data_IF_408574788873
#
_entry.id   IF_408574788873
#
_cell.length_a   1.000
_cell.length_b   1.000
_cell.length_c   1.000
_cell.angle_alpha   90.00
_cell.angle_beta   90.00
_cell.angle_gamma   90.00
#
_symmetry.space_group_name_H-M   'P 1'
#
loop_
_entity.id
_entity.type
_entity.pdbx_description
1 polymer ?
#
# COMPACT_ATOMS: atom_id res chain seq x y z
N UNK A 1 -15.37 24.52 -3.35
CA UNK A 1 -15.93 23.63 -2.34
C UNK A 1 -14.57 22.26 -2.23
N UNK A 2 -14.31 21.71 -1.35
CA UNK A 2 -13.21 20.53 -1.32
C UNK A 2 -13.83 19.57 -2.04
N UNK A 3 -13.13 19.13 -2.95
CA UNK A 3 -13.27 17.82 -3.42
C UNK A 3 -12.55 16.37 -3.10
N UNK A 4 -13.64 15.00 -2.28
CA UNK A 4 -12.99 14.29 -1.25
C UNK A 4 -13.51 13.05 -2.43
N UNK A 5 -12.14 12.67 -2.75
CA UNK A 5 -11.85 11.74 -3.25
C UNK A 5 -11.76 9.86 -2.29
N UNK A 6 -12.94 9.47 -2.57
CA UNK A 6 -12.65 7.74 -1.55
C UNK A 6 -12.58 6.84 -2.78
N UNK A 7 -11.19 6.12 -2.12
CA UNK A 7 -10.99 4.83 -2.64
C UNK A 7 -10.21 3.89 -1.67
N UNK A 8 -10.52 2.69 -2.03
CA UNK A 8 -10.31 1.44 -1.47
C UNK A 8 -8.85 1.25 -2.02
N UNK A 9 -8.04 0.96 -0.78
CA UNK A 9 -6.84 0.46 -0.85
C UNK A 9 -6.47 -0.98 -0.03
N UNK A 10 -5.48 -2.21 -1.08
CA UNK A 10 -5.52 -2.96 -0.35
C UNK A 10 -3.95 -3.18 -0.05
N UNK A 11 -4.03 -3.44 1.42
CA UNK A 11 -2.11 -3.46 2.50
C UNK A 11 -2.13 -5.30 2.64
N UNK A 12 -0.88 -5.34 1.76
CA UNK A 12 -0.86 -7.08 1.45
C UNK A 12 0.84 -7.29 1.68
N UNK A 13 0.99 -9.03 2.20
CA UNK A 13 2.28 -9.19 2.41
C UNK A 13 2.17 -10.09 3.83
N UNK A 14 3.22 -10.90 3.62
CA UNK A 14 3.71 -11.62 4.80
C UNK A 14 3.34 -10.95 6.45
N UNK A 15 3.13 -12.23 7.22
CA UNK A 15 2.92 -11.93 8.51
C UNK A 15 4.62 -11.45 9.40
N UNK A 16 3.97 -10.15 10.03
CA UNK A 16 5.12 -9.40 10.90
C UNK A 16 6.01 -8.57 10.31
N UNK A 17 5.77 -8.44 9.04
CA UNK A 17 6.41 -7.33 8.03
C UNK A 17 6.79 -6.09 8.50
N UNK A 18 4.95 -5.22 9.07
CA UNK A 18 4.70 -4.05 9.54
C UNK A 18 4.10 -3.43 8.74
N UNK A 19 3.27 -4.08 8.31
CA UNK A 19 1.75 -3.77 7.65
C UNK A 19 1.28 -2.67 8.11
N UNK A 20 0.43 -3.25 9.72
CA UNK A 20 -0.17 -2.07 10.36
C UNK A 20 0.31 -1.48 11.12
N UNK A 21 1.79 -1.40 11.49
CA UNK A 21 2.50 -0.27 11.95
C UNK A 21 2.73 0.82 10.89
N UNK A 22 2.95 0.76 9.84
CA UNK A 22 3.17 1.13 8.81
C UNK A 22 1.81 2.50 8.42
N UNK A 23 0.90 1.71 8.65
CA UNK A 23 -0.80 2.20 8.65
C UNK A 23 -0.91 3.19 10.01
N UNK A 24 -0.96 2.74 11.06
CA UNK A 24 -0.63 3.36 12.38
C UNK A 24 -0.37 4.84 12.45
N UNK A 25 1.56 5.07 11.95
CA UNK A 25 2.30 5.27 11.89
C UNK A 25 1.82 7.05 10.97
N UNK A 26 1.43 6.81 9.89
CA UNK A 26 0.78 7.17 8.93
C UNK A 26 -0.28 7.88 9.56
N UNK A 27 -1.19 7.55 10.10
CA UNK A 27 -2.46 7.83 10.31
C UNK A 27 -2.59 9.13 11.91
N UNK A 28 -1.11 8.24 12.74
CA UNK A 28 -1.01 9.15 13.82
C UNK A 28 -0.01 9.73 13.86
N UNK A 29 0.36 10.84 12.61
CA UNK A 29 1.39 11.94 12.30
C UNK A 29 2.73 11.57 12.58
N UNK A 30 3.32 10.41 12.42
CA UNK A 30 4.89 10.26 13.26
C UNK A 30 5.28 9.28 14.15
N UNK A 31 3.75 10.17 15.27
CA UNK A 31 4.22 10.16 16.74
C UNK A 31 3.85 8.63 17.29
N UNK A 32 3.50 8.00 16.83
CA UNK A 32 3.25 6.73 17.40
C UNK A 32 3.51 5.07 16.43
N UNK A 33 4.66 4.86 17.55
CA UNK A 33 4.91 3.67 17.04
C UNK A 33 4.52 2.41 17.48
N UNK A 34 3.49 1.28 17.37
CA UNK A 34 2.98 0.18 18.11
C UNK A 34 3.80 -0.80 19.02
N UNK A 35 4.41 -0.47 20.58
CA UNK A 35 5.02 -0.91 20.94
C UNK A 35 5.22 -2.44 21.81
N UNK A 36 4.09 -3.23 21.30
CA UNK A 36 3.68 -4.37 21.21
C UNK A 36 3.34 -5.00 19.92
N UNK A 37 3.78 -6.03 19.33
CA UNK A 37 3.35 -6.76 18.02
C UNK A 37 1.64 -7.38 18.37
N UNK A 38 1.01 -7.01 18.00
CA UNK A 38 -0.27 -7.84 17.75
C UNK A 38 -0.72 -7.60 16.65
N UNK A 39 -1.05 -8.86 16.22
CA UNK A 39 -1.12 -10.19 14.60
C UNK A 39 -2.78 -9.75 14.21
N UNK A 40 -2.70 -9.07 13.22
CA UNK A 40 -3.82 -8.75 12.47
C UNK A 40 -4.52 -10.20 12.40
N UNK A 41 -6.01 -10.34 12.71
CA UNK A 41 -6.63 -11.49 12.32
C UNK A 41 -7.66 -11.18 11.15
N UNK A 42 -7.84 -11.44 10.43
CA UNK A 42 -8.32 -11.37 9.40
C UNK A 42 -8.08 -9.76 8.23
N UNK A 43 -9.09 -9.16 8.41
CA UNK A 43 -8.96 -7.32 7.75
C UNK A 43 -9.23 -6.30 9.04
N UNK A 44 -8.57 -5.52 9.18
CA UNK A 44 -8.64 -4.30 9.96
C UNK A 44 -8.76 -3.37 8.75
N UNK A 45 -10.19 -2.21 9.17
CA UNK A 45 -10.55 -1.29 7.96
C UNK A 45 -9.81 0.18 8.81
N UNK A 46 -8.67 0.88 7.94
CA UNK A 46 -8.91 2.26 8.47
C UNK A 46 -8.97 3.34 7.13
N UNK A 47 -8.91 4.52 8.03
CA UNK A 47 -9.53 5.76 6.53
C UNK A 47 -8.19 6.77 6.95
N UNK A 48 -7.28 6.79 6.04
CA UNK A 48 -6.31 8.08 6.02
C UNK A 48 -6.65 9.10 5.23
N UNK A 49 -6.78 10.60 5.39
CA UNK A 49 -6.96 11.43 4.30
C UNK A 49 -5.33 12.13 3.78
N UNK A 50 -5.39 12.31 2.51
CA UNK A 50 -4.15 12.80 1.63
C UNK A 50 -4.91 13.85 0.78
N UNK A 51 -4.40 15.47 1.55
CA UNK A 51 -4.67 16.38 0.90
C UNK A 51 -3.61 16.41 -0.68
N UNK A 52 -4.27 16.81 -1.79
CA UNK A 52 -3.40 16.88 -2.85
C UNK A 52 -2.84 18.39 -2.93
N UNK A 53 -1.77 18.27 -3.21
CA UNK A 53 -0.92 19.56 -3.45
C UNK A 53 -1.40 20.45 -4.60
N UNK A 54 -1.16 21.69 -4.36
CA UNK A 54 -2.05 23.07 -5.38
C UNK A 54 -3.71 22.65 -5.79
N UNK A 55 -4.19 21.99 -4.79
CA UNK A 55 -5.52 21.55 -5.16
C UNK A 55 -6.42 21.88 -4.21
N UNK A 56 -7.50 22.19 -4.45
CA UNK A 56 -8.82 21.94 -2.52
C UNK A 56 -8.73 20.44 -2.52
N UNK A 57 -8.46 19.40 -3.30
CA UNK A 57 -9.00 18.18 -2.90
C UNK A 57 -8.21 17.30 -2.46
N UNK A 58 -9.15 16.30 -1.62
CA UNK A 58 -8.23 15.17 -0.91
C UNK A 58 -8.50 13.97 -1.34
N UNK A 59 -7.90 12.86 -1.22
CA UNK A 59 -8.19 11.56 -1.58
C UNK A 59 -8.29 10.83 -0.31
N UNK A 60 -9.40 10.41 0.31
CA UNK A 60 -9.25 9.32 1.46
C UNK A 60 -9.15 8.07 0.92
N UNK A 61 -8.00 7.32 1.70
CA UNK A 61 -7.98 6.14 1.47
C UNK A 61 -8.33 5.35 2.56
N UNK A 62 -9.05 4.20 2.08
CA UNK A 62 -10.04 3.02 2.93
C UNK A 62 -8.78 1.93 2.73
N UNK A 63 -7.93 2.12 3.91
CA UNK A 63 -6.78 0.99 3.91
C UNK A 63 -7.32 -0.63 4.40
N UNK A 64 -7.39 -1.21 3.91
CA UNK A 64 -7.68 -2.74 4.36
C UNK A 64 -6.33 -3.72 5.02
N UNK A 65 -6.01 -3.31 5.89
CA UNK A 65 -5.29 -4.19 6.83
C UNK A 65 -5.36 -5.60 6.79
N UNK A 66 -4.64 -6.04 5.72
CA UNK A 66 -4.69 -7.34 5.27
C UNK A 66 -3.87 -8.62 6.29
N UNK A 67 -4.44 -9.81 6.75
CA UNK A 67 -3.71 -10.60 7.57
C UNK A 67 -2.92 -11.24 6.62
N UNK A 68 -1.14 -11.38 6.87
CA UNK A 68 -0.38 -12.09 6.19
C UNK A 68 -0.50 -13.57 6.79
N UNK A 69 -1.32 -14.41 6.99
CA UNK A 69 -1.24 -15.61 7.45
C UNK A 69 -2.38 -16.41 6.03
N UNK A 70 -1.92 -17.43 5.66
CA UNK A 70 -2.83 -18.52 5.17
C UNK A 70 -3.88 -18.88 5.11
N UNK A 71 -4.40 -18.72 6.47
CA UNK A 71 -5.27 -19.33 7.02
C UNK A 71 -6.82 -18.36 6.80
N UNK A 72 -6.39 -16.36 6.66
CA UNK A 72 -7.31 -16.22 6.29
C UNK A 72 -7.20 -15.41 5.04
N UNK A 73 -6.38 -16.16 4.27
CA UNK A 73 -6.30 -15.78 2.77
C UNK A 73 -7.66 -15.51 1.95
N UNK A 74 -8.56 -16.56 2.08
CA UNK A 74 -9.50 -16.72 1.02
C UNK A 74 -10.65 -15.45 1.87
N UNK A 75 -10.47 -15.38 3.13
CA UNK A 75 -11.67 -14.28 3.04
C UNK A 75 -10.83 -12.70 3.05
N UNK A 76 -9.54 -12.54 3.11
CA UNK A 76 -8.91 -11.28 2.73
C UNK A 76 -9.04 -10.94 1.07
N UNK A 77 -8.80 -12.18 0.11
CA UNK A 77 -9.00 -12.05 -1.20
C UNK A 77 -10.44 -11.52 -1.51
N UNK A 78 -11.09 -11.72 -1.52
CA UNK A 78 -12.48 -11.51 -1.30
C UNK A 78 -12.69 -9.54 -0.94
N UNK A 79 -12.42 -9.03 0.02
CA UNK A 79 -12.14 -7.87 0.18
C UNK A 79 -11.16 -6.92 -0.48
N UNK A 80 -10.16 -7.65 -0.95
CA UNK A 80 -9.30 -6.73 -2.12
C UNK A 80 -9.58 -6.62 -3.55
N UNK A 81 -10.32 -7.60 -4.11
CA UNK A 81 -11.08 -7.86 -5.15
C UNK A 81 -11.26 -6.67 -6.28
N UNK A 82 -11.81 -5.80 -5.17
CA UNK A 82 -12.94 -4.68 -6.20
C UNK A 82 -11.92 -3.64 -5.67
N UNK A 83 -10.41 -3.26 -4.67
CA UNK A 83 -9.86 -2.46 -4.67
C UNK A 83 -8.92 -2.15 -5.41
N UNK A 84 -8.98 -0.89 -5.98
CA UNK A 84 -8.32 0.04 -7.50
C UNK A 84 -6.75 0.29 -6.64
N UNK A 85 -6.56 0.47 -5.92
CA UNK A 85 -5.19 1.00 -4.90
C UNK A 85 -4.66 -0.77 -4.46
N UNK A 86 -3.20 -0.82 -4.07
CA UNK A 86 -2.65 -1.80 -3.69
C UNK A 86 -1.15 -1.37 -3.07
N UNK A 87 -0.91 -1.74 -1.66
CA UNK A 87 0.47 -1.63 -1.11
C UNK A 87 0.80 -3.01 -1.24
N UNK A 88 1.55 -3.77 -1.83
CA UNK A 88 2.54 -4.93 -1.44
C UNK A 88 3.79 -4.35 -0.91
N UNK A 89 3.79 -5.19 0.48
CA UNK A 89 4.93 -5.10 1.59
C UNK A 89 6.02 -6.42 1.74
N UNK A 90 7.44 -6.15 1.98
CA UNK A 90 8.32 -6.98 2.42
C UNK A 90 8.84 -6.48 3.10
N UNK A 91 9.43 -7.43 4.19
CA UNK A 91 10.91 -7.03 4.75
C UNK A 91 12.10 -6.78 3.88
N UNK A 92 12.61 -6.28 4.16
CA UNK A 92 14.33 -5.65 3.63
C UNK A 92 15.31 -6.68 4.52
N UNK A 93 15.04 -7.24 5.86
CA UNK A 93 15.89 -7.95 6.38
C UNK A 93 15.70 -9.78 6.23
N UNK A 94 14.19 -10.15 5.37
CA UNK A 94 13.68 -11.74 5.50
C UNK A 94 13.43 -11.66 3.90
N UNK A 95 14.70 -12.11 3.15
CA UNK A 95 14.73 -13.10 1.89
C UNK A 95 13.36 -13.66 1.26
N UNK A 96 12.80 -14.69 2.45
CA UNK A 96 11.52 -15.54 2.12
C UNK A 96 10.20 -14.25 1.95
N UNK A 97 10.35 -13.26 2.53
CA UNK A 97 8.72 -12.41 2.44
C UNK A 97 9.06 -11.46 0.94
N UNK A 98 10.51 -11.27 0.79
CA UNK A 98 10.43 -10.92 -1.13
C UNK A 98 10.28 -11.42 -2.26
N UNK A 99 10.30 -12.99 -1.77
CA UNK A 99 10.12 -13.97 -2.68
C UNK A 99 8.51 -14.24 -2.81
N UNK A 100 8.18 -14.24 -2.00
CA UNK A 100 6.23 -13.98 -2.02
C UNK A 100 6.09 -12.83 -2.41
N UNK A 101 6.64 -12.04 -2.82
CA UNK A 101 5.68 -10.74 -3.70
C UNK A 101 5.24 -10.55 -4.76
N UNK A 102 6.07 -11.89 -5.54
CA UNK A 102 5.72 -12.36 -7.35
C UNK A 102 4.37 -12.98 -6.40
N UNK A 103 4.11 -13.72 -5.34
CA UNK A 103 2.79 -14.62 -5.35
C UNK A 103 1.51 -14.03 -5.05
N UNK A 104 2.07 -12.62 -3.94
CA UNK A 104 1.12 -12.02 -3.57
C UNK A 104 0.69 -10.90 -5.05
N UNK A 105 1.41 -10.24 -5.48
CA UNK A 105 0.93 -9.79 -6.77
C UNK A 105 0.06 -10.85 -7.50
N UNK A 106 0.52 -12.17 -7.88
CA UNK A 106 -0.24 -13.19 -8.74
C UNK A 106 -1.65 -13.29 -8.58
N UNK A 107 -2.15 -13.10 -6.78
CA UNK A 107 -3.72 -13.33 -6.17
C UNK A 107 -4.20 -12.05 -6.48
N UNK A 108 -3.30 -10.65 -6.30
CA UNK A 108 -3.83 -10.23 -6.18
C UNK A 108 -4.63 -9.68 -8.15
N UNK A 109 -3.78 -9.68 -8.59
CA UNK A 109 -4.16 -9.53 -10.26
C UNK A 109 -5.11 -10.58 -10.47
N UNK A 110 -5.02 -12.18 -10.16
CA UNK A 110 -6.45 -12.78 -10.30
C UNK A 110 -7.31 -12.48 -10.10
N UNK A 111 -7.79 -12.24 -8.66
CA UNK A 111 -8.71 -11.73 -7.97
C UNK A 111 -9.57 -10.39 -8.35
N UNK A 112 -8.69 -9.73 -9.49
CA UNK A 112 -9.08 -8.63 -9.34
C UNK A 112 -10.37 -8.38 -10.62
N UNK A 113 -11.15 -7.34 -10.02
CA UNK A 113 -12.85 -7.56 -10.76
C UNK A 113 -12.73 -5.85 -11.17
N UNK A 114 -11.88 -5.07 -10.61
CA UNK A 114 -11.57 -3.60 -11.34
C UNK A 114 -10.87 -3.15 -12.15
N UNK A 115 -10.21 -3.94 -12.53
CA UNK A 115 -8.91 -3.97 -14.12
C UNK A 115 -7.28 -3.87 -12.98
N UNK A 116 -6.81 -3.29 -13.96
CA UNK A 116 -5.37 -2.98 -13.74
C UNK A 116 -5.02 -1.92 -12.54
N UNK A 117 -4.59 -2.22 -11.28
CA UNK A 117 -4.12 -1.55 -9.83
C UNK A 117 -3.08 -1.12 -9.99
N UNK A 118 -3.50 0.71 -9.18
CA UNK A 118 -2.25 1.40 -9.06
C UNK A 118 -1.35 0.93 -7.96
N UNK A 119 -0.02 0.37 -7.95
CA UNK A 119 0.54 -0.12 -6.88
C UNK A 119 1.52 0.36 -6.20
N UNK A 120 1.86 0.05 -5.02
CA UNK A 120 3.28 0.80 -4.54
C UNK A 120 3.98 -0.67 -4.00
N UNK A 121 5.22 -1.04 -3.99
CA UNK A 121 5.78 -2.27 -3.66
C UNK A 121 6.61 -1.46 -2.49
N UNK A 122 7.00 -1.65 -0.95
CA UNK A 122 7.34 -1.35 0.13
C UNK A 122 8.33 -2.31 0.47
N UNK A 123 9.81 -2.00 0.23
CA UNK A 123 10.46 -1.83 1.38
C UNK A 123 10.49 -2.03 2.76
N UNK A 124 10.25 -2.25 3.92
CA UNK A 124 10.05 -2.09 5.07
C UNK A 124 11.68 -2.63 5.92
N UNK A 125 11.36 -1.77 7.01
CA UNK A 125 12.66 -1.81 8.40
C UNK A 125 13.61 -1.40 7.24
N UNK A 126 13.86 -0.31 6.74
CA UNK A 126 14.78 -0.02 5.63
C UNK A 126 16.13 0.56 6.92
N UNK A 127 15.69 1.05 8.11
CA UNK A 127 16.54 1.43 9.08
C UNK A 127 17.58 0.30 9.56
N UNK A 128 17.10 -0.95 9.43
CA UNK A 128 17.97 -1.68 9.67
C UNK A 128 19.43 -2.35 8.72
N UNK A 129 19.77 -1.49 8.30
CA UNK A 129 20.95 -1.63 7.16
C UNK A 129 21.63 -2.79 7.39
N UNK A 130 22.06 -2.94 8.28
CA UNK A 130 23.41 -4.00 8.88
C UNK A 130 22.21 -5.15 8.78
N UNK A 131 21.33 -5.22 8.93
CA UNK A 131 20.47 -6.92 8.76
C UNK A 131 19.88 -6.99 7.19
N UNK A 132 20.21 -6.19 6.80
CA UNK A 132 20.02 -6.52 4.61
C UNK A 132 20.07 -7.62 4.24
N UNK A 133 19.14 -7.79 3.96
CA UNK A 133 19.06 -9.07 2.78
C UNK A 133 18.62 -8.75 1.32
N UNK A 134 18.05 -7.70 0.90
CA UNK A 134 17.11 -7.47 -0.16
C UNK A 134 17.56 -6.11 -0.21
N UNK A 135 18.51 -5.91 -1.34
CA UNK A 135 19.11 -4.86 -2.10
C UNK A 135 18.27 -3.85 -2.84
N UNK A 136 17.72 -2.48 -2.89
CA UNK A 136 17.19 -1.53 -3.35
C UNK A 136 17.27 -1.61 -4.38
N UNK A 137 17.92 -2.03 -5.24
CA UNK A 137 18.02 -2.75 -6.84
C UNK A 137 17.06 -3.91 -7.04
N UNK A 138 17.39 -4.94 -6.03
CA UNK A 138 16.12 -6.06 -6.38
C UNK A 138 15.10 -5.92 -6.21
N UNK A 139 14.89 -4.84 -5.17
CA UNK A 139 13.31 -4.22 -5.07
C UNK A 139 12.75 -3.45 -6.41
N UNK A 140 13.55 -2.61 -6.79
CA UNK A 140 13.56 -2.28 -7.97
C UNK A 140 12.71 -3.15 -9.01
N UNK A 141 13.66 -3.94 -9.60
CA UNK A 141 13.71 -4.80 -10.75
C UNK A 141 12.14 -5.40 -10.29
N UNK A 142 12.38 -5.51 -8.87
CA UNK A 142 10.42 -6.78 -8.45
C UNK A 142 9.33 -5.75 -8.51
N UNK A 143 9.30 -4.68 -8.31
CA UNK A 143 8.26 -3.97 -8.40
C UNK A 143 8.01 -3.28 -10.15
N UNK A 144 9.44 -3.40 -11.21
CA UNK A 144 8.64 -3.18 -12.19
C UNK A 144 8.34 -4.26 -12.62
N UNK A 145 8.37 -5.18 -12.33
CA UNK A 145 8.08 -6.41 -13.10
C UNK A 145 6.90 -6.91 -12.74
N UNK A 146 6.12 -6.41 -11.45
CA UNK A 146 4.41 -6.68 -10.93
C UNK A 146 4.09 -5.06 -11.61
N UNK A 147 4.94 -4.20 -12.13
CA UNK A 147 4.42 -2.86 -12.78
C UNK A 147 3.53 -2.20 -11.52
N UNK A 148 4.57 -2.19 -10.23
CA UNK A 148 4.63 -1.48 -9.37
C UNK A 148 5.37 0.05 -9.18
N UNK A 149 5.21 0.67 -8.56
CA UNK A 149 6.23 1.99 -8.05
C UNK A 149 6.84 0.97 -6.50
N UNK A 150 8.57 1.53 -6.60
CA UNK A 150 9.31 1.01 -5.55
C UNK A 150 9.55 2.11 -4.49
N UNK A 151 8.96 1.30 -3.61
CA UNK A 151 9.52 2.65 -2.15
C UNK A 151 9.67 1.88 -1.20
N UNK A 152 10.74 2.50 0.10
CA UNK A 152 11.56 2.06 0.98
C UNK A 152 10.86 2.76 2.24
N UNK A 153 10.20 2.00 3.36
CA UNK A 153 9.89 2.35 4.65
C UNK A 153 10.81 2.22 6.02
N UNK A 154 10.90 2.73 7.11
CA UNK A 154 10.58 2.54 8.25
C UNK A 154 9.65 3.18 9.55
N UNK A 155 8.62 2.37 9.72
CA UNK A 155 7.50 2.49 10.74
C UNK A 155 8.19 3.22 12.09
N UNK A 156 9.21 2.36 12.62
CA UNK A 156 10.19 2.51 13.77
C UNK A 156 10.97 3.80 13.96
N UNK A 157 11.26 4.45 12.44
CA UNK A 157 11.96 5.78 12.64
C UNK A 157 10.90 6.56 12.08
N UNK A 158 9.50 6.45 11.66
CA UNK A 158 8.87 7.44 11.04
C UNK A 158 9.22 7.65 9.63
N UNK A 159 10.14 7.19 9.14
CA UNK A 159 10.92 7.59 7.82
C UNK A 159 10.65 6.82 6.58
N UNK A 160 10.24 7.47 5.14
CA UNK A 160 9.52 6.66 4.07
C UNK A 160 7.96 6.35 4.02
N UNK A 161 7.49 6.95 5.04
CA UNK A 161 6.19 6.50 6.03
C UNK A 161 4.89 7.07 4.95
N UNK A 162 4.98 8.26 4.74
CA UNK A 162 3.99 9.14 4.01
C UNK A 162 4.04 8.80 2.68
N UNK A 163 5.33 8.26 1.91
CA UNK A 163 4.98 8.42 0.74
C UNK A 163 4.25 7.22 -0.47
N UNK A 164 3.84 6.12 0.40
CA UNK A 164 3.00 5.43 -0.15
C UNK A 164 2.14 5.65 -0.61
N UNK A 165 1.21 6.13 0.54
CA UNK A 165 0.19 6.85 0.14
C UNK A 165 0.00 8.19 -0.32
N UNK A 166 0.57 9.04 -0.32
CA UNK A 166 0.66 10.18 -1.04
C UNK A 166 0.82 9.48 -2.51
N UNK A 167 1.90 8.64 -3.07
CA UNK A 167 1.81 8.09 -4.39
C UNK A 167 0.53 7.75 -4.73
N UNK A 168 -0.07 7.22 -4.13
CA UNK A 168 -1.24 6.29 -4.33
C UNK A 168 -2.56 7.63 -4.69
N UNK A 169 -2.65 8.47 -3.37
CA UNK A 169 -3.34 9.53 -3.59
C UNK A 169 -3.53 10.32 -5.16
N UNK A 170 -2.10 11.02 -5.21
CA UNK A 170 -2.13 11.25 -6.26
C UNK A 170 -2.39 10.50 -7.72
N UNK A 171 -1.72 9.35 -8.04
CA UNK A 171 -2.13 8.18 -8.93
C UNK A 171 -3.65 8.32 -9.33
N UNK A 172 -4.46 8.23 -8.00
CA UNK A 172 -5.44 8.24 -8.09
C UNK A 172 -6.46 9.69 -8.58
N UNK A 173 -6.05 10.48 -8.06
CA UNK A 173 -6.61 11.78 -8.66
C UNK A 173 -6.36 12.48 -9.86
N UNK A 174 -5.14 11.56 -10.34
CA UNK A 174 -4.44 12.11 -11.55
C UNK A 174 -6.14 11.20 -12.54
N UNK A 175 -6.02 10.02 -12.43
CA UNK A 175 -7.25 8.92 -12.88
C UNK A 175 -8.26 9.81 -13.08
N UNK A 176 -8.65 10.31 -12.01
CA UNK A 176 -9.97 10.72 -11.77
C UNK A 176 -10.25 12.08 -13.10
N UNK A 177 -9.31 12.67 -12.57
CA UNK A 177 -9.32 14.63 -13.93
C UNK A 177 -9.33 14.20 -15.06
N UNK A 178 -8.70 12.94 -15.65
CA UNK A 178 -8.34 13.02 -16.77
C UNK A 178 -9.71 12.04 -17.03
N UNK A 179 -10.29 11.42 -16.89
CA UNK A 179 -11.80 10.81 -16.82
C UNK A 179 -12.82 11.78 -16.94
N UNK A 180 -12.95 12.97 -16.06
CA UNK A 180 -13.66 14.04 -15.83
C UNK A 180 -13.93 14.99 -17.34
N UNK A 181 -12.32 15.28 -17.68
CA UNK A 181 -12.20 15.84 -18.91
C UNK A 181 -12.45 15.41 -20.30
N UNK A 182 -12.45 13.83 -19.90
CA UNK A 182 -12.95 12.59 -21.25
C UNK A 182 -14.78 13.14 -21.19
N UNK A 183 -15.54 13.71 -20.17
CA UNK A 183 -16.73 13.31 -20.17
C UNK A 183 -17.47 14.93 -20.26
N UNK A 184 -17.00 16.11 -20.47
CA UNK A 184 -17.04 17.05 -20.64
C UNK A 184 -16.90 17.59 -21.88
N UNK A 185 -16.06 16.90 -22.76
CA UNK A 185 -15.90 16.96 -24.73
C UNK A 185 -17.19 16.31 -24.88
N UNK A 186 -18.19 15.82 -24.82
CA UNK A 186 -18.91 14.93 -25.45
C UNK A 186 -20.45 15.39 -25.40
N UNK A 187 -20.44 17.13 -25.27
CA UNK A 187 -21.49 17.54 -25.30
C UNK A 187 -21.46 18.68 -26.39
#
# INVERSE_FOLDING_TARGET
>A
MTNILRVKCAVIGDAAIGKTALIQVFLHDRSYFPKNYSMTTGVTLSVGKVNIPDTKDAVELYLYDCSGKEVYLDLVQELWADAPLAIIMFDTCNEPSFQHVSTWASRLSKNSTCGPKIGVLVGMKADLKERRRVSTREGQEMAERIGFHYLESSAKEAEGVQEPFFYLASQWHKTHNEKGELQDDVL
#
